data_IF_250893879966
#
_entry.id   IF_250893879966
#
_cell.length_a   1.000
_cell.length_b   1.000
_cell.length_c   1.000
_cell.angle_alpha   90.00
_cell.angle_beta   90.00
_cell.angle_gamma   90.00
#
_symmetry.space_group_name_H-M   'P 1'
#
loop_
_entity.id
_entity.type
_entity.pdbx_description
1 polymer ?
#
# COMPACT_ATOMS: atom_id res chain seq x y z
N UNK A 1 -6.69 -14.44 -1.53
CA UNK A 1 -6.01 -12.90 -1.76
C UNK A 1 -4.25 -13.29 -1.57
N UNK A 2 -3.65 -12.53 -1.56
CA UNK A 2 -2.01 -12.13 -1.71
C UNK A 2 -1.98 -10.48 -0.50
N UNK A 3 -0.59 -10.51 0.12
CA UNK A 3 -0.39 -9.58 0.80
C UNK A 3 0.87 -8.54 0.05
N UNK A 4 0.26 -7.19 0.02
CA UNK A 4 1.26 -6.16 -0.85
C UNK A 4 1.81 -5.33 -0.17
N UNK A 5 3.11 -4.46 -0.18
CA UNK A 5 3.01 -3.20 -0.06
C UNK A 5 3.32 -2.44 -1.77
N UNK A 6 2.68 -1.87 -1.22
CA UNK A 6 2.82 -0.69 -2.16
C UNK A 6 3.36 0.87 -2.00
N UNK A 7 3.82 1.59 -2.73
CA UNK A 7 4.66 3.07 -2.83
C UNK A 7 3.87 3.95 -3.08
N UNK A 8 2.65 4.88 -3.07
CA UNK A 8 2.46 5.88 -4.07
C UNK A 8 3.25 7.56 -3.93
N UNK A 9 3.23 8.37 -4.47
CA UNK A 9 3.37 9.75 -4.22
C UNK A 9 1.87 10.43 -4.58
N UNK A 10 2.19 11.22 -2.75
CA UNK A 10 0.36 11.74 -2.70
C UNK A 10 1.15 13.45 -2.76
N UNK A 11 0.83 14.39 -3.26
CA UNK A 11 0.58 15.57 -3.03
C UNK A 11 0.58 15.95 -1.84
N UNK A 12 1.41 16.91 -0.98
CA UNK A 12 1.87 16.99 0.47
C UNK A 12 2.14 18.72 0.27
N UNK A 13 1.65 19.85 0.47
CA UNK A 13 2.19 20.72 0.62
C UNK A 13 3.21 21.26 1.90
N UNK A 14 2.98 20.35 2.45
CA UNK A 14 4.09 19.87 3.68
C UNK A 14 5.80 19.85 3.18
N UNK A 15 5.51 18.78 2.43
CA UNK A 15 6.65 18.07 2.29
C UNK A 15 7.45 18.70 1.07
N UNK A 16 8.95 19.07 1.09
CA UNK A 16 9.68 19.07 0.47
C UNK A 16 9.77 18.68 -1.33
N UNK A 17 9.74 19.53 -1.96
CA UNK A 17 9.33 19.30 -3.28
C UNK A 17 7.20 19.17 -3.89
N UNK A 18 6.57 19.40 -2.16
CA UNK A 18 5.24 19.29 -2.75
C UNK A 18 4.65 17.60 -2.84
N UNK A 19 5.07 17.06 -2.89
CA UNK A 19 4.88 15.57 -2.46
C UNK A 19 6.06 14.49 -1.89
N UNK A 20 4.88 13.70 -1.35
CA UNK A 20 5.48 12.80 -0.59
C UNK A 20 5.20 11.44 -0.50
N UNK A 21 6.00 10.97 -0.80
CA UNK A 21 6.00 8.66 -0.37
C UNK A 21 5.18 8.44 0.68
N UNK A 22 4.33 7.70 -0.34
CA UNK A 22 3.51 6.97 1.10
C UNK A 22 3.13 5.44 0.73
N UNK A 23 3.48 4.50 2.02
CA UNK A 23 3.45 3.22 1.98
C UNK A 23 2.36 2.73 1.78
N UNK A 24 1.31 1.59 1.93
CA UNK A 24 0.34 1.19 1.90
C UNK A 24 0.55 -0.23 1.65
N UNK A 25 0.11 -0.85 3.13
CA UNK A 25 0.12 -2.30 3.39
C UNK A 25 -1.75 -2.87 3.04
N UNK A 26 -1.46 -3.91 2.20
CA UNK A 26 -3.45 -4.19 1.53
C UNK A 26 -3.34 -5.76 1.42
N UNK A 27 -4.16 -6.50 1.50
CA UNK A 27 -4.82 -7.88 1.18
C UNK A 27 -5.76 -7.77 -0.09
N UNK A 28 -5.35 -8.20 -1.57
CA UNK A 28 -5.68 -8.16 -2.62
C UNK A 28 -5.87 -9.38 -3.19
N UNK A 29 -6.51 -9.25 -4.68
CA UNK A 29 -6.26 -10.42 -5.64
C UNK A 29 -5.05 -10.55 -5.98
N UNK A 30 -4.67 -9.20 -6.28
CA UNK A 30 -3.57 -8.75 -7.78
C UNK A 30 -2.93 -7.82 -7.16
N UNK A 31 -1.78 -7.23 -7.04
CA UNK A 31 -0.86 -5.68 -6.94
C UNK A 31 -2.20 -4.53 -8.03
N UNK A 32 -2.44 -5.26 -8.72
CA UNK A 32 -3.02 -4.26 -9.67
C UNK A 32 -4.25 -4.01 -9.58
N UNK A 33 -5.61 -4.60 -8.76
CA UNK A 33 -6.33 -4.31 -8.10
C UNK A 33 -5.81 -3.96 -6.79
N UNK A 34 -5.33 -3.22 -6.30
CA UNK A 34 -5.14 -2.92 -4.94
C UNK A 34 -4.76 -1.29 -5.33
N UNK A 35 -3.64 -1.35 -6.66
CA UNK A 35 -3.33 0.40 -7.59
C UNK A 35 -4.41 0.81 -7.60
N UNK A 36 -5.19 0.17 -7.86
CA UNK A 36 -6.45 0.75 -9.08
C UNK A 36 -7.45 1.76 -7.75
N UNK A 37 -7.02 1.10 -6.03
CA UNK A 37 -8.02 1.80 -5.13
C UNK A 37 -7.25 3.03 -4.16
N UNK A 38 -5.95 2.55 -4.52
CA UNK A 38 -5.06 3.34 -3.75
C UNK A 38 -4.86 4.96 -4.39
N UNK A 39 -4.98 5.91 -2.93
CA UNK A 39 -4.77 7.07 -3.64
C UNK A 39 -3.33 7.29 -4.24
N UNK A 40 -2.81 9.05 -4.80
CA UNK A 40 -1.72 9.14 -5.09
C UNK A 40 -1.54 8.41 -6.88
N UNK A 41 -0.43 8.87 -7.01
CA UNK A 41 0.48 8.68 -8.48
C UNK A 41 1.65 7.74 -8.36
N UNK A 42 2.06 7.12 -9.51
CA UNK A 42 3.65 6.79 -9.70
C UNK A 42 3.12 6.04 -8.99
N UNK A 43 2.55 4.46 -8.67
CA UNK A 43 2.55 3.04 -7.83
C UNK A 43 3.40 2.44 -8.10
N UNK A 44 4.26 1.85 -7.65
CA UNK A 44 5.55 1.08 -7.43
C UNK A 44 5.50 -0.36 -6.55
N UNK A 45 5.22 -1.14 -6.56
CA UNK A 45 5.14 -2.35 -5.88
C UNK A 45 6.49 -2.87 -5.01
N UNK A 46 6.29 -2.59 -3.79
CA UNK A 46 7.62 -2.57 -3.08
C UNK A 46 7.99 -4.35 -2.42
N UNK A 47 6.86 -4.56 -2.08
CA UNK A 47 7.15 -6.07 -1.71
C UNK A 47 5.73 -6.60 -2.02
N UNK A 48 5.58 -8.47 -2.20
CA UNK A 48 4.35 -9.12 -1.93
C UNK A 48 4.67 -10.47 -1.61
N UNK A 49 3.51 -11.01 -1.43
CA UNK A 49 3.48 -12.52 -0.64
C UNK A 49 2.90 -12.94 0.82
N UNK A 50 3.30 -14.06 0.84
CA UNK A 50 2.64 -15.00 1.85
C UNK A 50 3.22 -14.04 3.23
N UNK A 51 4.30 -13.96 3.75
CA UNK A 51 4.92 -13.26 4.97
C UNK A 51 4.21 -11.54 4.93
N UNK A 52 4.04 -10.68 3.56
CA UNK A 52 2.99 -9.52 3.79
C UNK A 52 1.95 -9.87 4.16
N UNK A 53 1.17 -10.68 3.76
CA UNK A 53 0.12 -11.65 4.02
C UNK A 53 -0.16 -11.04 5.60
N UNK A 54 0.47 -12.28 6.25
CA UNK A 54 0.81 -12.54 7.59
C UNK A 54 0.55 -11.12 8.67
N UNK A 55 1.95 -10.15 7.85
CA UNK A 55 1.92 -8.57 8.69
C UNK A 55 0.57 -7.96 8.48
N UNK A 56 0.17 -8.05 7.22
CA UNK A 56 -1.01 -7.68 7.10
C UNK A 56 -2.42 -7.66 8.08
N UNK A 57 -2.74 -8.90 8.17
CA UNK A 57 -3.84 -9.79 9.17
C UNK A 57 -3.56 -9.41 10.68
N UNK A 58 -2.41 -9.65 10.77
CA UNK A 58 -1.67 -9.04 12.22
C UNK A 58 -2.78 -7.92 13.03
N UNK A 59 -2.79 -6.84 12.62
CA UNK A 59 -3.94 -6.01 12.81
C UNK A 59 -5.49 -6.27 12.48
N UNK A 60 -5.34 -7.05 12.19
CA UNK A 60 -6.96 -7.50 11.77
C UNK A 60 -7.80 -7.07 10.49
N UNK A 61 -6.33 -6.16 9.51
CA UNK A 61 -6.98 -6.33 8.23
C UNK A 61 -7.85 -7.82 6.76
N UNK A 62 -8.71 -7.18 6.61
CA UNK A 62 -9.60 -8.25 5.68
C UNK A 62 -9.14 -8.28 4.45
N UNK A 63 -9.66 -9.21 3.59
CA UNK A 63 -9.54 -9.47 2.40
C UNK A 63 -10.60 -8.10 1.46
N UNK A 64 -9.49 -7.25 0.89
CA UNK A 64 -9.92 -6.03 -0.01
C UNK A 64 -9.62 -4.98 0.55
N UNK A 65 -9.12 -5.01 2.05
CA UNK A 65 -8.35 -3.57 2.88
C UNK A 65 -7.02 -3.29 2.57
N UNK A 66 -6.82 -1.83 2.91
CA UNK A 66 -5.45 -1.44 2.76
C UNK A 66 -5.45 -0.37 3.80
N UNK A 67 -4.45 0.03 4.40
CA UNK A 67 -3.93 1.30 5.21
C UNK A 67 -2.53 1.51 5.24
N UNK A 68 -2.43 2.84 5.48
CA UNK A 68 -0.80 3.47 5.59
C UNK A 68 0.01 2.55 6.45
N UNK A 69 1.59 2.12 6.27
CA UNK A 69 2.14 1.59 6.49
C UNK A 69 3.27 2.12 6.96
N UNK A 70 3.55 2.33 8.08
CA UNK A 70 4.89 2.85 8.71
C UNK A 70 5.96 2.01 9.11
N UNK A 71 6.11 0.80 8.70
CA UNK A 71 6.49 0.06 8.76
C UNK A 71 8.35 -0.54 8.70
#
# INVERSE_FOLDING_TARGET
>A
MNGFIIETRCEDAKARGGQRAIRWIGIMRSARDMIAVLPGHSPSVVDRGPGILARARFPGMQDGEFQEFSG
#
